data_IF_733739983378
#
_entry.id   IF_733739983378
#
_cell.length_a   1.000
_cell.length_b   1.000
_cell.length_c   1.000
_cell.angle_alpha   90.00
_cell.angle_beta   90.00
_cell.angle_gamma   90.00
#
_symmetry.space_group_name_H-M   'P 1'
#
loop_
_entity.id
_entity.type
_entity.pdbx_description
1 polymer ?
#
# COMPACT_ATOMS: atom_id res chain seq x y z
N UNK A 1 13.20 -2.21 -13.98
CA UNK A 1 12.78 -2.23 -15.27
C UNK A 1 14.35 -1.26 -15.48
N UNK A 2 14.99 -1.19 -16.31
CA UNK A 2 16.37 -0.77 -17.08
C UNK A 2 17.36 -0.54 -15.86
N UNK A 3 17.54 -1.89 -15.05
CA UNK A 3 18.63 -2.09 -13.88
C UNK A 3 18.33 -1.14 -12.62
N UNK A 4 16.79 -0.53 -12.94
CA UNK A 4 16.37 0.14 -11.70
C UNK A 4 15.39 -0.06 -11.02
N UNK A 5 15.70 -0.49 -9.51
CA UNK A 5 14.81 -0.96 -8.78
C UNK A 5 13.41 0.22 -8.30
N UNK A 6 12.24 0.21 -8.67
CA UNK A 6 11.81 1.24 -8.39
C UNK A 6 11.19 1.08 -7.07
N UNK A 7 10.62 -0.14 -6.07
CA UNK A 7 10.47 -0.19 -5.17
C UNK A 7 11.52 0.24 -4.11
N UNK A 8 11.00 0.74 -3.14
CA UNK A 8 11.84 1.37 -2.23
C UNK A 8 12.45 0.41 -1.17
N UNK A 9 13.79 0.59 -1.09
CA UNK A 9 14.20 -0.67 -0.47
C UNK A 9 15.12 0.01 0.75
N UNK A 10 14.72 -0.75 2.10
CA UNK A 10 15.25 0.05 3.34
C UNK A 10 16.43 -1.20 3.61
N UNK A 11 17.95 -1.05 3.79
CA UNK A 11 18.39 -1.64 4.35
C UNK A 11 18.55 -1.97 5.91
N UNK A 12 18.11 -1.13 6.56
CA UNK A 12 17.93 -0.50 7.93
C UNK A 12 16.53 -0.92 8.45
N UNK A 13 16.24 -1.58 9.47
CA UNK A 13 15.48 -2.18 10.18
C UNK A 13 15.15 -1.18 10.61
N UNK A 14 14.16 -0.03 10.56
CA UNK A 14 13.63 1.11 11.82
C UNK A 14 12.02 0.74 12.05
N UNK A 15 11.71 0.17 13.22
CA UNK A 15 10.48 -0.31 13.39
C UNK A 15 9.85 1.36 14.15
N UNK A 16 9.16 1.50 13.98
CA UNK A 16 8.27 2.74 14.57
C UNK A 16 6.69 2.50 14.85
N UNK A 17 6.37 3.21 16.07
CA UNK A 17 5.46 3.34 16.41
C UNK A 17 4.57 4.53 15.56
N UNK A 18 3.34 4.49 14.98
CA UNK A 18 2.63 5.25 14.16
C UNK A 18 1.40 5.25 14.39
N UNK A 19 0.91 6.92 15.14
CA UNK A 19 -0.22 6.98 15.31
C UNK A 19 -0.80 5.68 16.24
N UNK A 20 -0.38 5.55 17.43
CA UNK A 20 -0.85 4.19 18.09
C UNK A 20 -1.29 3.25 17.11
N UNK A 21 -0.72 2.88 15.84
CA UNK A 21 -1.40 1.82 15.35
C UNK A 21 -0.41 0.91 14.91
N UNK A 22 0.78 0.02 15.83
CA UNK A 22 1.80 -0.57 15.95
C UNK A 22 2.95 -0.28 14.99
N UNK A 23 3.85 -1.65 15.17
CA UNK A 23 5.30 -1.36 14.23
C UNK A 23 5.25 -1.53 12.83
N UNK A 24 5.68 -0.70 12.29
CA UNK A 24 5.93 -0.58 10.99
C UNK A 24 7.49 -0.38 10.51
N UNK A 25 7.87 -1.11 9.60
CA UNK A 25 9.06 -0.71 8.90
C UNK A 25 8.89 -0.31 7.22
N UNK A 26 9.75 1.19 6.83
CA UNK A 26 9.25 1.79 5.61
C UNK A 26 10.49 0.69 4.81
N UNK A 27 9.44 0.46 3.63
CA UNK A 27 10.19 -0.56 2.50
C UNK A 27 9.86 -1.50 1.85
N UNK A 28 9.74 -1.76 0.87
CA UNK A 28 9.54 -3.02 0.28
C UNK A 28 7.75 -3.02 0.11
N UNK A 29 6.84 -3.94 0.07
CA UNK A 29 5.55 -3.86 -0.01
C UNK A 29 4.95 -5.20 1.58
N UNK A 30 4.58 -3.79 1.98
CA UNK A 30 4.06 -4.79 3.33
C UNK A 30 2.31 -5.44 3.48
N UNK A 31 2.07 -6.28 3.72
CA UNK A 31 0.50 -6.52 3.96
C UNK A 31 0.22 -6.38 5.64
N UNK A 32 -0.60 -5.89 6.08
CA UNK A 32 -1.36 -5.64 7.02
C UNK A 32 -2.83 -6.53 7.22
N UNK A 33 -3.06 -7.04 8.62
CA UNK A 33 -3.99 -7.53 8.90
C UNK A 33 -4.07 -8.25 10.05
N UNK A 34 -5.12 -8.32 11.28
CA UNK A 34 -6.52 -7.84 10.94
C UNK A 34 -6.59 -6.71 11.27
N UNK A 35 -5.63 -5.40 11.47
CA UNK A 35 -5.79 -4.04 11.69
C UNK A 35 -4.87 -4.26 11.14
N UNK A 36 -3.87 -2.93 12.27
CA UNK A 36 -2.67 -1.93 12.34
C UNK A 36 -1.48 -3.30 11.60
N UNK A 37 -0.47 -2.21 11.88
CA UNK A 37 1.00 -2.54 11.41
C UNK A 37 0.88 -3.40 12.78
N UNK A 38 1.80 -4.42 12.30
CA UNK A 38 2.44 -5.81 13.72
C UNK A 38 4.15 -6.30 13.49
N UNK A 39 4.31 -6.57 14.84
CA UNK A 39 5.65 -7.02 15.09
C UNK A 39 6.23 -7.72 13.67
N UNK A 40 5.20 -8.71 13.49
CA UNK A 40 5.96 -9.48 12.03
C UNK A 40 6.22 -8.92 10.97
N UNK A 41 5.97 -8.06 10.80
CA UNK A 41 6.57 -6.87 9.57
C UNK A 41 8.18 -7.20 9.82
N UNK A 42 8.87 -7.32 10.76
CA UNK A 42 10.12 -7.59 10.73
C UNK A 42 10.42 -8.85 11.53
N UNK A 43 9.75 -9.50 11.86
CA UNK A 43 9.88 -11.21 12.08
C UNK A 43 10.04 -12.36 11.45
N UNK A 44 10.42 -13.50 11.80
CA UNK A 44 10.32 -14.40 11.17
C UNK A 44 9.33 -14.96 10.77
N UNK A 45 8.88 -14.97 9.72
CA UNK A 45 7.34 -15.84 9.16
C UNK A 45 7.43 -17.48 8.72
N UNK A 46 6.16 -17.70 8.30
CA UNK A 46 6.42 -19.03 7.62
C UNK A 46 6.69 -18.74 5.94
N UNK A 47 7.31 -19.37 5.37
CA UNK A 47 7.75 -19.47 4.10
C UNK A 47 7.52 -20.28 2.91
N UNK A 48 7.12 -20.80 1.89
CA UNK A 48 7.73 -21.69 1.08
C UNK A 48 7.19 -21.38 -0.58
N UNK A 49 7.64 -22.15 -1.47
CA UNK A 49 7.73 -21.86 -2.30
C UNK A 49 6.77 -22.60 -3.53
N UNK A 50 5.89 -22.71 -4.51
CA UNK A 50 5.47 -23.08 -5.46
C UNK A 50 5.50 -22.79 -6.67
N UNK A 51 5.41 -23.81 -7.64
CA UNK A 51 5.66 -23.50 -8.76
C UNK A 51 4.46 -24.42 -9.16
N UNK A 52 3.50 -23.31 -10.50
CA UNK A 52 2.69 -23.85 -11.32
C UNK A 52 2.83 -24.43 -12.57
N UNK A 53 1.86 -24.73 -13.09
CA UNK A 53 2.11 -25.64 -14.16
C UNK A 53 2.44 -24.67 -15.77
N UNK A 54 2.74 -23.32 -15.51
CA UNK A 54 2.26 -22.49 -16.48
C UNK A 54 4.02 -21.64 -16.05
N UNK A 55 4.77 -22.14 -15.07
CA UNK A 55 5.88 -22.23 -15.00
C UNK A 55 5.78 -20.42 -13.60
N UNK A 56 5.11 -20.33 -13.67
CA UNK A 56 4.17 -18.96 -12.53
C UNK A 56 5.26 -19.75 -11.16
N UNK A 57 5.67 -18.74 -10.53
CA UNK A 57 6.41 -18.95 -9.13
C UNK A 57 5.88 -18.06 -8.13
N UNK A 58 5.29 -18.77 -6.98
CA UNK A 58 4.62 -18.35 -5.80
C UNK A 58 5.11 -17.86 -4.65
N UNK A 59 6.01 -17.22 -4.06
CA UNK A 59 6.34 -16.94 -2.32
C UNK A 59 5.28 -16.76 -1.74
N UNK A 60 4.87 -17.81 -1.33
CA UNK A 60 3.78 -17.80 0.25
C UNK A 60 4.19 -17.35 1.64
N UNK A 61 4.15 -16.31 1.94
CA UNK A 61 4.57 -15.79 3.21
C UNK A 61 3.49 -15.78 4.47
N UNK A 62 3.37 -16.28 5.61
CA UNK A 62 2.15 -16.21 6.18
C UNK A 62 2.30 -16.65 7.71
N UNK A 63 1.61 -16.38 8.61
CA UNK A 63 1.50 -16.48 9.78
C UNK A 63 -0.33 -16.75 10.76
N UNK A 64 -0.13 -16.84 11.69
CA UNK A 64 -1.47 -16.86 12.67
C UNK A 64 -0.44 -15.44 13.64
N UNK A 65 -1.84 -14.07 13.40
CA UNK A 65 -1.89 -13.16 14.38
C UNK A 65 -2.35 -13.67 15.65
N UNK A 66 -1.36 -13.73 17.06
CA UNK A 66 -1.64 -13.95 18.22
C UNK A 66 -2.77 -13.34 18.90
N UNK A 67 -2.94 -12.11 18.62
CA UNK A 67 -4.66 -10.88 19.29
C UNK A 67 -5.48 -11.79 18.64
N UNK A 68 -6.29 -12.19 17.91
CA UNK A 68 -7.15 -12.31 17.40
C UNK A 68 -7.38 -13.78 16.36
N UNK A 69 -6.54 -14.50 16.42
CA UNK A 69 -6.09 -15.88 15.99
C UNK A 69 -6.66 -15.78 14.46
N UNK A 70 -5.77 -14.96 13.62
CA UNK A 70 -6.91 -14.68 12.56
C UNK A 70 -5.37 -15.20 11.53
N UNK A 71 -5.46 -16.43 10.65
CA UNK A 71 -4.23 -17.03 9.90
C UNK A 71 -4.87 -16.10 8.37
N UNK A 72 -3.04 -15.37 8.57
CA UNK A 72 -3.31 -15.07 7.31
C UNK A 72 -1.85 -15.32 6.22
N UNK A 73 -1.89 -15.47 5.49
CA UNK A 73 -0.78 -15.93 3.84
C UNK A 73 -1.15 -15.37 2.89
N UNK A 74 -0.10 -14.50 2.37
CA UNK A 74 0.20 -13.53 1.23
C UNK A 74 1.25 -14.69 0.07
N UNK A 75 0.55 -14.76 -1.35
CA UNK A 75 1.27 -15.51 -2.30
C UNK A 75 1.43 -14.24 -3.20
N UNK A 76 2.73 -13.94 -3.11
CA UNK A 76 3.32 -13.40 -4.37
C UNK A 76 3.51 -13.71 -5.48
N UNK A 77 3.44 -13.62 -6.38
CA UNK A 77 3.32 -14.30 -7.89
C UNK A 77 4.24 -13.83 -9.16
N UNK A 78 4.69 -14.73 -9.84
CA UNK A 78 5.33 -14.18 -11.15
C UNK A 78 5.45 -14.80 -12.08
N UNK A 79 5.55 -14.26 -13.29
CA UNK A 79 5.24 -15.02 -14.09
C UNK A 79 6.82 -14.86 -15.66
N UNK A 80 7.18 -15.84 -16.24
CA UNK A 80 8.60 -15.85 -17.49
C UNK A 80 8.14 -14.53 -18.08
N UNK A 81 6.75 -14.33 -18.06
CA UNK A 81 6.44 -13.85 -19.77
C UNK A 81 5.47 -12.70 -19.10
N UNK A 82 5.63 -11.78 -18.54
CA UNK A 82 4.94 -11.66 -17.58
C UNK A 82 5.49 -9.93 -16.83
N UNK A 83 5.30 -8.63 -16.84
CA UNK A 83 6.00 -7.52 -16.29
C UNK A 83 5.33 -7.15 -14.60
N UNK A 84 3.98 -7.64 -14.26
CA UNK A 84 3.61 -7.58 -13.07
C UNK A 84 3.55 -8.65 -11.96
N UNK A 85 3.47 -8.15 -10.75
CA UNK A 85 3.70 -9.37 -10.06
C UNK A 85 1.97 -9.61 -9.51
N UNK A 86 1.56 -10.36 -8.67
CA UNK A 86 0.07 -10.57 -8.26
C UNK A 86 0.06 -10.99 -6.91
N UNK A 87 -0.61 -10.00 -5.91
CA UNK A 87 -0.62 -10.81 -4.27
C UNK A 87 -1.79 -11.54 -4.51
N UNK A 88 -2.05 -12.88 -4.22
CA UNK A 88 -2.85 -13.50 -3.67
C UNK A 88 -3.15 -13.92 -1.84
N UNK A 89 -4.39 -13.37 -1.47
CA UNK A 89 -4.13 -13.20 -0.26
C UNK A 89 -5.04 -14.12 0.25
N UNK A 90 -5.39 -14.60 2.03
CA UNK A 90 -6.05 -15.93 1.89
C UNK A 90 -6.23 -15.60 3.75
N UNK A 91 -7.01 -15.14 4.10
CA UNK A 91 -7.28 -14.47 5.35
C UNK A 91 -8.36 -15.77 6.16
N UNK A 92 -7.92 -16.62 7.14
CA UNK A 92 -8.71 -17.65 7.93
C UNK A 92 -8.94 -17.68 9.28
N UNK A 93 -10.28 -17.65 10.20
CA UNK A 93 -10.40 -17.51 11.48
C UNK A 93 -10.10 -18.70 12.17
N UNK A 94 -9.06 -18.94 12.38
CA UNK A 94 -8.85 -20.00 13.62
C UNK A 94 -9.53 -20.25 14.79
N UNK A 95 -10.32 -18.85 15.31
CA UNK A 95 -11.31 -19.24 16.12
C UNK A 95 -12.68 -19.47 16.26
N UNK A 96 -13.33 -19.61 17.36
CA UNK A 96 -15.02 -20.09 16.87
C UNK A 96 -15.52 -19.05 17.12
N UNK A 97 -15.32 -17.81 17.84
CA UNK A 97 -15.87 -16.47 17.59
C UNK A 97 -15.79 -15.88 16.39
N UNK A 98 -16.80 -15.17 15.89
CA UNK A 98 -16.84 -14.00 14.75
C UNK A 98 -15.68 -13.33 15.11
N UNK A 99 -14.48 -12.90 14.02
CA UNK A 99 -13.68 -12.09 13.79
C UNK A 99 -13.93 -11.01 12.66
N UNK A 100 -13.87 -9.59 12.89
CA UNK A 100 -14.04 -9.01 11.77
C UNK A 100 -12.17 -8.43 11.83
N UNK A 101 -12.25 -7.91 10.48
CA UNK A 101 -10.86 -7.58 9.89
C UNK A 101 -10.12 -6.43 9.10
N UNK A 102 -9.46 -5.32 9.09
CA UNK A 102 -9.13 -4.73 8.12
C UNK A 102 -7.60 -5.23 7.25
N UNK A 103 -7.77 -5.38 6.25
CA UNK A 103 -6.84 -5.52 4.70
C UNK A 103 -5.96 -4.57 4.08
N UNK A 104 -5.36 -4.06 4.72
CA UNK A 104 -4.25 -3.17 3.59
C UNK A 104 -2.53 -3.44 3.06
N UNK A 105 -2.21 -3.31 2.32
CA UNK A 105 -0.72 -3.84 1.72
C UNK A 105 -0.69 -1.99 1.50
N UNK A 106 0.30 -2.09 1.22
CA UNK A 106 1.41 -0.61 1.10
C UNK A 106 2.38 -1.25 0.68
N UNK A 107 2.64 -0.37 -0.87
CA UNK A 107 3.80 -0.34 -1.53
C UNK A 107 4.99 0.49 -1.22
N UNK A 108 5.88 0.75 -0.91
CA UNK A 108 7.07 2.01 -0.92
C UNK A 108 7.59 2.06 -2.35
N UNK A 109 8.02 3.31 -2.69
CA UNK A 109 8.53 3.80 -4.02
C UNK A 109 9.08 4.62 -3.62
N UNK A 110 10.57 5.19 -4.53
CA UNK A 110 11.51 5.88 -4.47
C UNK A 110 10.64 7.46 -4.83
N UNK A 111 10.69 8.35 -3.83
CA UNK A 111 10.09 9.43 -4.15
C UNK A 111 10.97 10.91 -4.26
N UNK A 112 10.92 11.44 -5.23
CA UNK A 112 11.50 13.16 -5.63
C UNK A 112 10.60 13.80 -5.60
N UNK A 113 11.02 15.19 -6.88
CA UNK A 113 10.84 16.19 -6.96
C UNK A 113 9.74 15.78 -7.92
N UNK A 114 9.87 14.89 -9.14
CA UNK A 114 9.74 14.40 -10.29
C UNK A 114 8.20 13.40 -10.42
N UNK A 115 7.88 13.02 -8.97
CA UNK A 115 6.94 11.81 -8.87
C UNK A 115 5.80 12.36 -8.53
N UNK A 116 4.82 12.11 -9.05
CA UNK A 116 3.60 11.94 -8.83
C UNK A 116 2.30 11.11 -8.54
N UNK A 117 1.55 11.68 -8.02
CA UNK A 117 0.25 9.92 -7.97
C UNK A 117 -0.32 10.76 -9.01
N UNK A 118 -1.23 9.44 -9.55
CA UNK A 118 -1.78 9.51 -10.61
C UNK A 118 -2.93 8.86 -9.67
N UNK A 119 -4.24 9.85 -9.48
CA UNK A 119 -5.56 9.22 -9.17
C UNK A 119 -6.46 9.05 -9.78
N UNK A 120 -7.65 7.94 -9.70
CA UNK A 120 -8.60 8.04 -10.59
C UNK A 120 -9.27 9.10 -11.09
N UNK A 121 -9.88 9.08 -12.16
CA UNK A 121 -10.26 10.32 -12.87
C UNK A 121 -11.78 11.03 -12.20
N UNK A 122 -12.38 10.12 -11.20
CA UNK A 122 -13.65 10.49 -10.34
C UNK A 122 -13.00 11.01 -8.91
N UNK A 123 -11.99 11.01 -8.42
CA UNK A 123 -11.93 11.87 -7.25
C UNK A 123 -12.21 13.06 -7.33
N UNK A 124 -12.02 13.93 -8.38
CA UNK A 124 -12.74 15.46 -8.29
C UNK A 124 -14.30 15.68 -8.16
N UNK A 125 -14.79 15.00 -8.32
CA UNK A 125 -16.27 14.91 -8.88
C UNK A 125 -16.58 14.66 -6.83
N UNK A 126 -16.27 13.60 -6.26
CA UNK A 126 -16.68 13.43 -5.10
C UNK A 126 -16.38 14.24 -3.84
N UNK A 127 -16.74 15.11 -3.67
CA UNK A 127 -15.68 16.03 -2.84
C UNK A 127 -16.76 15.57 -0.86
N UNK A 128 -15.59 14.77 0.20
CA UNK A 128 -15.52 14.99 1.34
C UNK A 128 -14.41 15.55 1.48
N UNK A 129 -14.57 16.43 2.88
CA UNK A 129 -12.81 16.69 3.22
C UNK A 129 -11.98 16.28 3.82
N UNK A 130 -12.56 14.48 4.17
CA UNK A 130 -11.79 13.50 4.85
C UNK A 130 -10.88 13.00 4.21
N UNK A 131 -11.29 12.99 2.14
CA UNK A 131 -10.47 12.54 1.13
C UNK A 131 -9.24 13.41 0.31
N UNK A 132 -8.57 12.73 0.26
CA UNK A 132 -7.51 12.82 -0.70
C UNK A 132 -8.43 13.38 -2.38
N UNK A 133 -8.00 15.05 -1.66
CA UNK A 133 -8.22 15.62 -3.49
C UNK A 133 -7.00 16.13 -3.82
N UNK A 134 -7.06 15.90 -5.15
CA UNK A 134 -5.67 16.49 -6.06
C UNK A 134 -4.87 17.84 -5.20
N UNK A 135 -6.19 18.83 -4.86
CA UNK A 135 -5.88 20.22 -4.70
C UNK A 135 -6.35 20.00 -3.06
N UNK A 136 -5.65 20.56 -2.21
CA UNK A 136 -5.90 20.52 -0.34
C UNK A 136 -5.58 22.26 -0.23
N UNK A 137 -6.73 22.13 0.64
CA UNK A 137 -6.95 24.10 0.51
C UNK A 137 -6.60 24.31 2.09
N UNK A 138 -6.25 25.12 3.00
CA UNK A 138 -6.40 25.46 4.30
C UNK A 138 -4.92 24.65 4.80
N UNK A 139 -6.05 24.44 6.52
CA UNK A 139 -5.35 23.91 7.44
C UNK A 139 -5.54 22.47 7.25
N UNK A 140 -4.57 21.17 7.18
CA UNK A 140 -4.95 20.03 7.17
C UNK A 140 -3.75 18.90 7.84
N UNK A 141 -3.76 18.41 8.49
CA UNK A 141 -2.73 17.51 9.27
C UNK A 141 -1.71 18.26 10.00
N UNK A 142 -1.83 19.29 10.36
CA UNK A 142 -0.72 20.63 11.03
C UNK A 142 -0.01 21.23 9.98
N UNK A 143 -0.39 21.40 9.00
CA UNK A 143 0.22 22.08 7.76
C UNK A 143 -0.90 23.10 6.95
N UNK A 144 -0.35 24.17 6.69
CA UNK A 144 -0.98 24.96 6.06
C UNK A 144 -0.78 25.35 4.40
N UNK A 145 -2.11 24.68 3.81
CA UNK A 145 -2.25 24.19 2.29
C UNK A 145 -2.58 25.62 1.45
N UNK A 146 -2.87 26.74 2.14
CA UNK A 146 -3.17 28.04 1.51
C UNK A 146 -4.35 27.68 0.45
N UNK A 147 -3.91 28.67 -0.14
CA UNK A 147 -4.92 28.80 -1.32
C UNK A 147 -5.75 27.42 -2.22
N UNK A 148 -4.85 26.63 -1.89
CA UNK A 148 -4.64 25.68 -2.78
C UNK A 148 -3.51 24.61 -3.17
N UNK A 149 -2.91 23.68 -3.01
CA UNK A 149 -1.52 22.87 -3.48
C UNK A 149 -2.32 21.84 -3.93
N UNK A 150 -1.70 21.03 -5.19
CA UNK A 150 -1.76 20.02 -5.31
C UNK A 150 -0.83 19.28 -4.85
N UNK A 151 -1.59 18.31 -4.38
CA UNK A 151 -0.89 16.84 -3.53
C UNK A 151 -0.64 15.96 -4.52
N UNK A 152 -0.89 15.95 -5.59
CA UNK A 152 -0.16 14.78 -6.62
C UNK A 152 1.42 14.80 -6.92
N UNK A 153 1.70 15.95 -6.92
CA UNK A 153 2.95 15.93 -6.84
C UNK A 153 3.85 15.99 -5.86
N UNK A 154 4.72 15.39 -4.97
CA UNK A 154 5.66 14.35 -3.80
C UNK A 154 6.18 15.94 -3.64
N UNK A 155 6.74 16.89 -4.33
CA UNK A 155 7.36 18.01 -4.15
C UNK A 155 6.23 19.42 -3.24
N UNK A 156 5.28 18.56 -3.56
CA UNK A 156 4.17 19.71 -2.71
C UNK A 156 3.72 19.40 -1.40
N UNK A 157 4.04 18.43 -1.31
CA UNK A 157 3.38 17.92 0.11
C UNK A 157 4.61 18.22 1.23
N UNK A 158 3.46 18.80 2.56
CA UNK A 158 4.33 19.78 3.41
C UNK A 158 4.18 19.11 4.37
N UNK A 159 4.02 17.81 4.33
CA UNK A 159 4.19 16.93 6.24
C UNK A 159 3.63 15.74 5.49
N UNK A 160 4.88 14.69 6.51
CA UNK A 160 3.92 13.27 6.36
C UNK A 160 2.73 12.78 6.84
N UNK A 161 1.93 12.66 5.71
CA UNK A 161 0.47 12.13 6.14
C UNK A 161 -0.08 11.18 5.73
N UNK A 162 -1.59 10.84 5.67
CA UNK A 162 -1.96 9.92 5.25
C UNK A 162 -2.82 10.56 4.57
N UNK A 163 -2.98 10.12 3.18
CA UNK A 163 -4.61 10.61 2.40
C UNK A 163 -5.09 9.44 1.75
N UNK A 164 -6.37 9.54 1.76
CA UNK A 164 -7.28 8.08 1.62
C UNK A 164 -8.66 8.82 0.63
N UNK A 165 -8.90 7.59 -0.54
CA UNK A 165 -9.75 7.67 -1.44
C UNK A 165 -11.08 6.52 -0.69
N UNK A 166 -11.80 6.60 -0.31
CA UNK A 166 -12.74 5.45 -0.29
C UNK A 166 -13.70 4.91 -1.31
N UNK A 167 -14.18 6.30 -2.13
CA UNK A 167 -15.46 6.00 -3.05
C UNK A 167 -14.97 6.52 -4.68
N UNK A 168 -14.59 5.24 -5.31
CA UNK A 168 -14.07 5.54 -6.22
C UNK A 168 -14.39 4.80 -7.44
N UNK A 169 -14.79 4.79 -8.72
CA UNK A 169 -15.36 3.65 -9.50
C UNK A 169 -14.04 2.46 -10.42
N UNK A 170 -13.02 2.99 -9.84
CA UNK A 170 -11.88 2.35 -10.37
C UNK A 170 -10.90 1.92 -9.49
N UNK A 171 -10.55 0.35 -9.87
CA UNK A 171 -9.76 -0.40 -9.33
C UNK A 171 -8.41 -0.32 -8.97
N UNK A 172 -7.75 0.98 -9.65
CA UNK A 172 -6.49 1.64 -9.38
C UNK A 172 -5.75 2.78 -8.27
N UNK A 173 -4.63 2.80 -8.00
CA UNK A 173 -3.67 3.79 -7.84
C UNK A 173 -2.57 3.29 -8.65
N UNK A 174 -1.97 5.21 -8.90
CA UNK A 174 -0.67 4.71 -9.70
C UNK A 174 0.03 5.84 -8.64
N UNK A 175 1.67 5.69 -9.33
CA UNK A 175 2.59 6.38 -9.32
C UNK A 175 3.04 6.93 -10.64
N UNK A 176 4.09 7.94 -11.01
CA UNK A 176 4.87 7.79 -11.57
C UNK A 176 6.26 8.97 -11.75
N UNK A 177 7.31 8.76 -11.89
CA UNK A 177 7.87 9.36 -11.98
C UNK A 177 8.97 10.04 -13.64
N UNK A 178 8.72 11.27 -13.34
CA UNK A 178 8.76 11.52 -15.14
C UNK A 178 9.82 11.90 -15.08
N UNK A 179 10.93 12.11 -14.10
CA UNK A 179 12.23 11.85 -14.44
C UNK A 179 13.38 10.81 -14.84
N UNK A 180 12.27 9.25 -14.41
CA UNK A 180 13.08 8.16 -14.63
C UNK A 180 12.20 7.95 -15.96
N UNK A 181 10.79 8.36 -16.33
CA UNK A 181 10.04 7.41 -17.24
C UNK A 181 9.09 6.54 -17.05
N UNK A 182 8.84 6.15 -15.88
CA UNK A 182 8.83 4.70 -14.86
C UNK A 182 8.04 4.85 -14.06
N UNK A 183 6.87 4.03 -13.54
CA UNK A 183 5.94 4.18 -12.48
C UNK A 183 5.75 2.91 -12.48
N UNK A 184 5.08 2.75 -11.54
CA UNK A 184 3.72 1.83 -10.39
C UNK A 184 2.20 1.70 -10.72
N UNK A 185 1.56 0.70 -11.21
CA UNK A 185 0.25 0.88 -11.07
C UNK A 185 0.34 -0.37 -10.06
N UNK A 186 -0.95 -0.08 -9.43
CA UNK A 186 -1.44 -0.97 -8.21
C UNK A 186 -2.98 -1.44 -8.50
N UNK A 187 -3.53 -2.22 -8.58
CA UNK A 187 -5.11 -2.69 -9.32
C UNK A 187 -5.31 -3.98 -8.21
N UNK A 188 -6.16 -3.26 -7.19
CA UNK A 188 -7.38 -4.17 -6.85
C UNK A 188 -8.55 -4.10 -6.77
N UNK A 189 -9.18 -4.85 -6.81
CA UNK A 189 -10.89 -4.79 -6.59
C UNK A 189 -11.56 -4.05 -5.90
N UNK A 190 -12.18 -2.84 -6.46
CA UNK A 190 -13.03 -2.22 -5.57
C UNK A 190 -14.28 -2.60 -4.63
N UNK A 191 -14.74 -3.88 -5.05
CA UNK A 191 -15.69 -4.64 -4.43
C UNK A 191 -15.00 -5.32 -3.29
N UNK A 192 -13.99 -5.55 -2.99
CA UNK A 192 -13.08 -6.42 -2.22
C UNK A 192 -12.24 -6.04 -1.27
N UNK A 193 -11.77 -4.65 -2.08
CA UNK A 193 -10.31 -3.79 -1.19
C UNK A 193 -10.98 -2.50 -1.80
N UNK A 194 -11.75 -1.38 -1.67
CA UNK A 194 -12.44 -0.14 -1.87
C UNK A 194 -11.88 0.59 -1.76
N UNK A 195 -11.09 0.95 -0.57
CA UNK A 195 -9.94 2.01 -0.36
C UNK A 195 -8.89 2.11 -0.83
N UNK A 196 -8.53 3.27 -0.87
CA UNK A 196 -6.96 3.61 -1.71
C UNK A 196 -6.77 4.67 -0.75
N UNK A 197 -5.35 4.41 -0.81
CA UNK A 197 -4.41 5.39 0.57
C UNK A 197 -2.94 5.33 -0.13
N UNK A 198 -2.41 6.56 0.37
CA UNK A 198 -0.90 7.11 0.03
C UNK A 198 -0.66 7.83 1.10
N UNK A 199 0.19 7.59 1.63
CA UNK A 199 1.55 8.20 2.80
C UNK A 199 2.40 8.85 1.99
N UNK A 200 3.00 9.60 2.97
CA UNK A 200 4.28 10.61 2.20
C UNK A 200 5.11 10.92 3.65
#
# INVERSE_FOLDING_TARGET
VNDYNFVYKNNVIKPALIGLCGVWVSGGIEFNYPQHHRPTTFMPVECTIEEGPNGEKTAWVGEIESMYGIKGTVGVTIWPDRAYIAARVKLYNTTAQTQTFHWWANLAVHANDNYRLMFPPDIDSKQDYRFALPVVKGMFGGADFGDGVDIRWFKNLRMGSSFFIFDSDYDFMAGYDDGKSMGTVHVADKYVSPGKKFFT
#
